data_IF_569980408597
#
_entry.id   IF_569980408597
#
_cell.length_a   1.000
_cell.length_b   1.000
_cell.length_c   1.000
_cell.angle_alpha   90.00
_cell.angle_beta   90.00
_cell.angle_gamma   90.00
#
_symmetry.space_group_name_H-M   'P 1'
#
loop_
_entity.id
_entity.type
_entity.pdbx_description
1 polymer ?
#
# COMPACT_ATOMS: atom_id res chain seq x y z
N UNK A 1 -2.53 -3.94 26.42
CA UNK A 1 -1.80 -2.86 25.09
C UNK A 1 -2.23 -3.13 23.57
N UNK A 2 -3.26 -3.71 22.80
CA UNK A 2 -3.42 -3.28 21.59
C UNK A 2 -5.26 -3.98 20.95
N UNK A 3 -5.70 -2.69 20.95
CA UNK A 3 -7.32 -2.24 20.43
C UNK A 3 -7.39 -1.12 19.88
N UNK A 4 -6.70 -1.62 18.21
CA UNK A 4 -6.94 -1.02 17.07
C UNK A 4 -6.52 -1.72 16.10
N UNK A 5 -7.50 -2.71 15.72
CA UNK A 5 -7.21 -3.17 14.29
C UNK A 5 -8.45 -4.03 13.39
N UNK A 6 -9.28 -2.88 13.32
CA UNK A 6 -10.74 -2.82 12.78
C UNK A 6 -9.99 -2.18 11.50
N UNK A 7 -9.70 -2.26 10.51
CA UNK A 7 -9.85 -1.49 9.13
C UNK A 7 -10.64 -0.13 9.20
N UNK A 8 -12.26 -1.07 9.59
CA UNK A 8 -13.27 0.15 9.78
C UNK A 8 -13.06 1.83 10.81
N UNK A 9 -12.26 1.57 11.78
CA UNK A 9 -11.72 2.22 13.09
C UNK A 9 -10.50 3.32 12.32
N UNK A 10 -9.88 3.17 11.21
CA UNK A 10 -9.22 4.04 10.96
C UNK A 10 -9.20 5.66 11.20
N UNK A 11 -8.08 6.69 11.82
CA UNK A 11 -8.59 7.94 12.26
C UNK A 11 -8.38 8.45 10.70
N UNK A 12 -7.81 8.03 10.00
CA UNK A 12 -8.09 9.24 8.49
C UNK A 12 -9.01 7.92 7.50
N UNK A 13 -9.94 7.42 7.96
CA UNK A 13 -11.04 6.31 7.32
C UNK A 13 -10.54 5.39 7.04
N UNK A 14 -11.60 4.29 6.81
CA UNK A 14 -11.44 2.86 5.92
C UNK A 14 -10.49 3.03 4.92
N UNK A 15 -10.30 3.83 3.80
CA UNK A 15 -9.59 3.76 2.65
C UNK A 15 -7.91 3.79 3.43
N UNK A 16 -8.13 4.95 4.26
CA UNK A 16 -6.50 4.32 4.96
C UNK A 16 -5.90 3.24 5.25
N UNK A 17 -7.03 2.58 6.18
CA UNK A 17 -6.85 1.16 7.15
C UNK A 17 -7.19 0.65 6.19
N UNK A 18 -7.15 0.34 4.69
CA UNK A 18 -7.45 -0.38 3.79
C UNK A 18 -5.66 -0.37 2.65
N UNK A 19 -5.26 0.82 2.90
CA UNK A 19 -3.83 1.19 2.58
C UNK A 19 -2.83 0.18 3.25
N UNK A 20 -2.86 0.85 4.65
CA UNK A 20 -2.18 0.07 5.56
C UNK A 20 -1.87 -1.02 5.49
N UNK A 21 -3.18 -2.40 5.75
CA UNK A 21 -3.01 -3.10 5.47
C UNK A 21 -2.43 -3.75 4.14
N UNK A 22 -2.89 -3.57 3.20
CA UNK A 22 -1.82 -3.60 1.92
C UNK A 22 -0.61 -3.55 1.88
N UNK A 23 -0.48 -2.47 2.41
CA UNK A 23 1.28 -2.05 2.44
C UNK A 23 2.33 -3.11 3.57
N UNK A 24 0.98 -3.39 4.75
CA UNK A 24 1.91 -4.46 5.76
C UNK A 24 2.07 -5.96 5.17
N UNK A 25 1.21 -6.51 4.83
CA UNK A 25 1.35 -7.35 3.75
C UNK A 25 2.76 -7.80 2.54
N UNK A 26 3.07 -6.49 2.67
CA UNK A 26 4.69 -6.48 1.41
C UNK A 26 6.10 -7.08 2.28
N UNK A 27 6.54 -7.92 1.58
CA UNK A 27 7.81 -8.41 2.59
C UNK A 27 8.70 -7.91 3.00
N UNK A 28 9.16 -7.29 4.36
CA UNK A 28 9.42 -6.39 4.56
C UNK A 28 9.01 -4.85 5.77
N UNK A 29 7.79 -4.83 5.29
CA UNK A 29 7.30 -3.82 5.67
C UNK A 29 5.88 -4.16 6.83
N UNK A 30 6.74 -3.79 8.20
CA UNK A 30 5.84 -3.76 9.06
C UNK A 30 4.54 -2.56 9.83
N UNK A 31 3.18 -3.08 10.56
CA UNK A 31 2.35 -2.15 10.24
C UNK A 31 2.84 -0.88 11.08
N UNK A 32 3.87 -0.30 11.58
CA UNK A 32 4.27 1.05 11.83
C UNK A 32 5.11 1.53 10.65
N UNK A 33 5.18 0.85 9.61
CA UNK A 33 6.04 1.21 8.68
C UNK A 33 5.11 1.43 7.31
N UNK A 34 4.52 0.35 7.51
CA UNK A 34 2.78 0.58 6.56
C UNK A 34 2.07 2.09 6.74
N UNK A 35 1.86 2.23 8.08
CA UNK A 35 1.02 3.80 8.27
C UNK A 35 1.98 4.86 8.24
N UNK A 36 3.29 5.46 8.20
CA UNK A 36 4.10 6.03 8.31
C UNK A 36 4.24 6.08 5.88
N UNK A 37 3.73 5.14 5.78
CA UNK A 37 3.70 5.38 4.25
C UNK A 37 2.45 5.43 3.94
N UNK A 38 1.15 4.96 4.52
CA UNK A 38 -0.24 6.25 4.31
C UNK A 38 0.09 7.07 4.39
N UNK A 39 0.43 7.80 5.70
CA UNK A 39 0.42 9.15 5.91
C UNK A 39 1.38 9.85 4.98
N UNK A 40 2.14 9.49 4.21
CA UNK A 40 3.01 10.24 3.59
C UNK A 40 2.09 10.06 2.07
N UNK A 41 1.54 9.17 1.54
CA UNK A 41 0.29 8.95 0.35
C UNK A 41 -0.79 10.15 0.83
N UNK A 42 -1.48 10.21 1.69
CA UNK A 42 -2.32 11.12 2.00
C UNK A 42 -2.16 12.39 2.04
N UNK A 43 -0.74 12.95 2.55
CA UNK A 43 0.11 14.45 2.43
C UNK A 43 0.59 14.51 1.04
N UNK A 44 0.65 13.57 0.23
CA UNK A 44 1.57 13.83 -1.12
C UNK A 44 0.29 14.69 -2.16
N UNK A 45 0.96 14.64 -3.31
CA UNK A 45 0.13 15.34 -4.55
C UNK A 45 -0.84 14.31 -4.97
N UNK A 46 -2.31 14.35 -5.42
CA UNK A 46 -3.08 13.36 -6.10
C UNK A 46 -2.04 12.98 -7.30
N UNK A 47 -1.60 13.81 -8.12
CA UNK A 47 -0.65 12.89 -9.58
C UNK A 47 0.78 12.04 -8.82
N UNK A 48 1.13 12.42 -7.70
CA UNK A 48 2.12 11.20 -7.17
C UNK A 48 1.79 10.16 -6.61
N UNK A 49 0.67 10.03 -6.42
CA UNK A 49 -0.05 9.23 -5.46
C UNK A 49 -0.51 8.00 -6.97
N UNK A 50 -1.22 8.64 -7.66
CA UNK A 50 -1.79 8.08 -8.71
C UNK A 50 -0.76 7.51 -9.66
N UNK A 51 0.43 8.26 -9.99
CA UNK A 51 1.62 7.92 -10.65
C UNK A 51 2.40 6.51 -10.04
N UNK A 52 2.08 6.44 -8.49
CA UNK A 52 3.05 5.04 -8.09
C UNK A 52 1.76 3.96 -8.28
N UNK A 53 0.75 4.27 -7.88
CA UNK A 53 -0.40 3.06 -8.62
C UNK A 53 -0.42 2.44 -9.79
N UNK A 54 -0.11 3.30 -10.54
CA UNK A 54 -0.08 3.18 -12.45
C UNK A 54 1.14 2.44 -12.31
N UNK A 55 2.43 3.05 -11.69
CA UNK A 55 3.76 1.59 -11.94
C UNK A 55 3.82 0.63 -11.36
N UNK A 56 2.52 0.34 -9.99
CA UNK A 56 2.43 -1.17 -9.49
C UNK A 56 1.72 -2.06 -10.38
N UNK A 57 0.41 -1.19 -11.50
CA UNK A 57 -0.21 -1.58 -11.94
C UNK A 57 0.38 -2.32 -13.31
N UNK A 58 0.86 -1.17 -13.79
CA UNK A 58 1.93 -1.42 -14.83
C UNK A 58 2.89 -3.00 -14.86
N UNK A 59 3.84 -3.02 -13.75
CA UNK A 59 4.48 -4.18 -13.49
C UNK A 59 3.84 -5.38 -13.52
N UNK A 60 2.71 -5.30 -12.98
CA UNK A 60 2.06 -6.85 -13.07
C UNK A 60 1.20 -7.04 -14.10
N UNK A 61 0.99 -5.86 -14.97
CA UNK A 61 0.75 -6.57 -16.10
C UNK A 61 1.74 -6.71 -16.97
N UNK A 62 2.65 -5.99 -17.54
CA UNK A 62 3.53 -6.07 -18.19
C UNK A 62 4.60 -7.09 -18.12
N UNK A 63 5.11 -7.24 -16.44
CA UNK A 63 6.37 -8.62 -16.39
C UNK A 63 5.24 -9.75 -16.27
N UNK A 64 5.99 -10.30 -17.77
CA UNK A 64 5.78 -11.77 -17.26
C UNK A 64 6.53 -12.56 -17.58
N UNK A 65 6.82 -13.79 -16.21
CA UNK A 65 7.69 -14.24 -16.35
C UNK A 65 8.14 -15.57 -17.38
N UNK A 66 9.48 -15.46 -18.28
CA UNK A 66 10.03 -15.49 -18.98
C UNK A 66 9.53 -17.19 -19.10
N UNK A 67 8.81 -17.73 -20.21
CA UNK A 67 8.76 -19.33 -20.60
C UNK A 67 9.42 -20.16 -20.17
N UNK A 68 11.01 -19.32 -20.84
CA UNK A 68 12.37 -20.04 -20.91
C UNK A 68 13.21 -19.85 -19.53
N UNK A 69 12.88 -19.13 -18.97
CA UNK A 69 14.42 -18.67 -18.26
C UNK A 69 14.04 -18.95 -16.71
N UNK A 70 12.46 -18.94 -16.31
CA UNK A 70 11.80 -19.50 -15.19
C UNK A 70 10.79 -20.57 -14.67
#
# INVERSE_FOLDING_TARGET
MARFHDPAEHPFGPSVGRLVDRLADLPGIGRKSAERLANYLVACRKDEALALADAIRDVKESVRRCRRCY
#
